data_IF_653726422862
#
_entry.id   IF_653726422862
#
_cell.length_a   1.000
_cell.length_b   1.000
_cell.length_c   1.000
_cell.angle_alpha   90.00
_cell.angle_beta   90.00
_cell.angle_gamma   90.00
#
_symmetry.space_group_name_H-M   'P 1'
#
loop_
_entity.id
_entity.type
_entity.pdbx_description
1 polymer ?
#
# COMPACT_ATOMS: atom_id res chain seq x y z
N UNK A 1 -2.48 25.61 -23.30
CA UNK A 1 -2.75 26.89 -22.39
C UNK A 1 -2.63 27.81 -23.64
N UNK A 2 -2.13 27.20 -24.90
CA UNK A 2 -2.12 27.88 -26.29
C UNK A 2 -3.19 28.25 -26.97
N UNK A 3 -4.36 27.26 -26.70
CA UNK A 3 -5.52 27.10 -27.78
C UNK A 3 -6.53 28.48 -27.53
N UNK A 4 -6.33 29.93 -26.21
CA UNK A 4 -7.22 31.02 -26.51
C UNK A 4 -6.53 32.04 -27.23
N UNK A 5 -5.39 31.96 -28.06
CA UNK A 5 -4.88 33.08 -28.60
C UNK A 5 -4.68 32.72 -30.05
N UNK A 6 -5.59 32.91 -30.40
CA UNK A 6 -6.28 33.52 -32.17
C UNK A 6 -5.69 32.82 -32.84
N UNK A 7 -4.60 31.34 -32.81
CA UNK A 7 -3.39 31.04 -33.76
C UNK A 7 -3.94 29.27 -33.14
N UNK A 8 -4.57 28.64 -33.14
CA UNK A 8 -4.05 27.32 -32.90
C UNK A 8 -4.11 26.59 -34.17
N UNK A 9 -3.02 25.89 -34.27
CA UNK A 9 -2.66 25.32 -35.57
C UNK A 9 -3.33 24.42 -35.46
N UNK A 10 -3.63 23.81 -36.74
CA UNK A 10 -4.74 22.46 -36.96
C UNK A 10 -3.90 20.66 -36.84
N UNK A 11 -2.43 21.10 -36.59
CA UNK A 11 -2.01 19.76 -35.98
C UNK A 11 -2.07 20.04 -34.02
N UNK A 12 -2.09 21.01 -33.49
CA UNK A 12 -2.75 21.25 -32.06
C UNK A 12 -4.04 20.82 -32.00
N UNK A 13 -4.95 21.35 -32.61
CA UNK A 13 -5.80 20.72 -32.57
C UNK A 13 -6.49 19.00 -33.05
N UNK A 14 -5.75 18.51 -33.82
CA UNK A 14 -5.48 16.95 -33.73
C UNK A 14 -5.06 16.05 -32.89
N UNK A 15 -4.31 16.49 -32.21
CA UNK A 15 -3.69 16.17 -31.32
C UNK A 15 -4.12 16.14 -29.81
N UNK A 16 -5.06 17.60 -29.58
CA UNK A 16 -6.15 17.75 -28.58
C UNK A 16 -7.45 16.51 -28.52
N UNK A 17 -7.71 16.02 -29.84
CA UNK A 17 -9.02 15.31 -29.64
C UNK A 17 -8.36 14.39 -29.95
N UNK A 18 -7.34 13.83 -30.39
CA UNK A 18 -6.51 12.83 -30.30
C UNK A 18 -6.32 11.96 -28.66
N UNK A 19 -5.84 12.69 -27.52
CA UNK A 19 -5.47 12.60 -26.54
C UNK A 19 -6.83 12.81 -25.60
N UNK A 20 -7.69 13.67 -26.04
CA UNK A 20 -9.53 13.31 -25.56
C UNK A 20 -9.64 11.62 -26.06
N UNK A 21 -9.84 11.52 -26.64
CA UNK A 21 -10.06 9.78 -27.29
C UNK A 21 -9.52 9.01 -26.64
N UNK A 22 -8.24 9.39 -25.97
CA UNK A 22 -7.51 8.11 -25.34
C UNK A 22 -7.69 7.37 -24.63
N UNK A 23 -8.54 8.18 -23.57
CA UNK A 23 -9.08 7.59 -21.65
C UNK A 23 -10.31 8.38 -21.69
N UNK A 24 -11.72 7.88 -21.30
CA UNK A 24 -12.63 8.25 -20.67
C UNK A 24 -11.97 9.41 -19.77
N UNK A 25 -11.15 9.11 -18.85
CA UNK A 25 -10.46 9.99 -17.79
C UNK A 25 -10.10 11.49 -18.42
N UNK A 26 -10.11 11.28 -19.53
CA UNK A 26 -8.95 12.66 -19.88
C UNK A 26 -10.34 13.61 -20.75
N UNK A 27 -11.59 13.13 -21.34
CA UNK A 27 -12.51 13.64 -21.61
C UNK A 27 -12.97 14.33 -20.52
N UNK A 28 -13.39 13.42 -19.19
CA UNK A 28 -13.51 13.87 -17.71
C UNK A 28 -12.84 15.23 -17.40
N UNK A 29 -11.40 15.21 -17.52
CA UNK A 29 -10.57 16.15 -17.11
C UNK A 29 -10.63 17.69 -17.69
N UNK A 30 -11.35 17.06 -19.29
CA UNK A 30 -11.77 18.36 -20.14
C UNK A 30 -12.80 18.99 -19.63
N UNK A 31 -13.29 18.54 -19.85
CA UNK A 31 -15.20 18.69 -19.22
C UNK A 31 -15.04 19.65 -18.23
N UNK A 32 -14.04 19.24 -16.87
CA UNK A 32 -13.83 20.07 -16.09
C UNK A 32 -12.84 21.44 -16.03
N UNK A 33 -12.15 21.48 -16.35
CA UNK A 33 -11.64 22.31 -17.53
C UNK A 33 -12.44 23.66 -17.88
N UNK A 34 -13.11 22.83 -19.17
CA UNK A 34 -14.13 23.82 -19.72
C UNK A 34 -15.09 24.78 -18.21
N UNK A 35 -15.70 23.70 -17.44
CA UNK A 35 -16.33 24.55 -16.68
C UNK A 35 -15.68 25.47 -15.50
N UNK A 36 -14.88 25.07 -15.42
CA UNK A 36 -13.75 26.53 -14.62
C UNK A 36 -13.31 27.37 -15.64
N UNK A 37 -13.38 27.32 -16.85
CA UNK A 37 -12.95 28.44 -17.82
C UNK A 37 -14.19 29.45 -18.02
N UNK A 38 -15.38 28.40 -17.72
CA UNK A 38 -16.89 28.92 -18.14
C UNK A 38 -17.34 29.50 -16.82
N UNK A 39 -17.21 29.57 -16.05
CA UNK A 39 -17.02 30.26 -15.02
C UNK A 39 -16.57 31.72 -14.35
N UNK A 40 -14.94 31.14 -14.65
CA UNK A 40 -13.88 32.48 -14.92
C UNK A 40 -14.39 33.21 -15.38
N UNK A 41 -14.90 33.02 -16.87
CA UNK A 41 -15.35 34.35 -18.13
C UNK A 41 -16.86 34.46 -17.93
N UNK A 42 -17.31 34.23 -17.08
CA UNK A 42 -18.75 34.46 -16.57
C UNK A 42 -19.04 35.61 -15.56
N UNK A 43 -17.55 35.27 -14.49
CA UNK A 43 -17.35 36.46 -13.33
C UNK A 43 -16.40 37.65 -14.26
N UNK A 44 -15.81 37.98 -15.49
CA UNK A 44 -15.61 38.42 -16.08
C UNK A 44 -16.15 39.23 -16.93
N UNK A 45 -17.55 38.76 -17.84
CA UNK A 45 -18.96 39.52 -18.36
C UNK A 45 -19.67 39.75 -17.20
N UNK A 46 -19.93 39.56 -15.74
CA UNK A 46 -20.53 40.73 -14.75
C UNK A 46 -20.13 41.77 -14.30
N UNK A 47 -18.69 41.69 -14.07
CA UNK A 47 -17.84 42.76 -13.75
C UNK A 47 -17.73 44.06 -14.92
N UNK A 48 -18.22 43.28 -16.45
CA UNK A 48 -18.28 44.56 -17.71
C UNK A 48 -19.84 45.35 -17.64
N UNK A 49 -20.42 44.91 -17.01
CA UNK A 49 -21.78 45.16 -16.98
C UNK A 49 -22.55 46.57 -16.24
N UNK A 50 -21.91 46.66 -14.89
CA UNK A 50 -22.32 47.47 -13.54
C UNK A 50 -20.98 48.52 -13.72
N UNK A 51 -20.34 48.49 -14.97
CA UNK A 51 -19.30 49.94 -14.89
C UNK A 51 -19.73 51.03 -15.78
N UNK A 52 -21.13 50.80 -16.43
CA UNK A 52 -21.44 51.83 -17.28
C UNK A 52 -22.14 53.02 -17.14
N UNK A 53 -22.42 53.18 -16.14
CA UNK A 53 -23.17 54.83 -15.70
C UNK A 53 -23.13 55.21 -13.92
N UNK A 54 -21.42 55.92 -14.16
CA UNK A 54 -21.54 56.73 -13.06
C UNK A 54 -20.01 57.27 -12.96
N UNK A 55 -20.23 58.67 -13.77
CA UNK A 55 -19.18 59.91 -13.70
C UNK A 55 -18.46 59.98 -13.33
N UNK A 56 -16.94 60.13 -14.61
CA UNK A 56 -15.95 61.39 -14.23
C UNK A 56 -14.97 60.86 -13.18
N UNK A 57 -13.90 60.46 -13.54
CA UNK A 57 -12.32 61.26 -12.42
C UNK A 57 -11.73 60.64 -12.01
N UNK A 58 -11.81 58.51 -12.07
CA UNK A 58 -10.64 57.87 -11.56
C UNK A 58 -9.82 57.90 -12.36
N UNK A 59 -7.92 58.50 -11.38
CA UNK A 59 -6.96 58.32 -12.83
C UNK A 59 -6.73 57.03 -13.26
N UNK A 60 -6.14 56.93 -14.16
CA UNK A 60 -5.88 55.96 -15.27
C UNK A 60 -4.69 55.30 -14.34
N UNK A 61 -3.80 55.73 -13.02
CA UNK A 61 -3.20 54.94 -12.20
C UNK A 61 -4.05 54.37 -11.31
N UNK A 62 -4.99 54.36 -11.01
CA UNK A 62 -6.12 53.33 -10.14
C UNK A 62 -6.73 52.34 -10.93
N UNK A 63 -6.58 52.10 -12.11
CA UNK A 63 -7.02 51.19 -12.98
C UNK A 63 -5.34 50.12 -12.90
N UNK A 64 -4.63 51.06 -13.44
CA UNK A 64 -3.36 50.27 -13.37
C UNK A 64 -2.86 49.38 -11.76
N UNK A 65 -3.02 50.15 -10.82
CA UNK A 65 -2.80 49.05 -9.80
C UNK A 65 -4.21 48.22 -9.42
N UNK A 66 -5.16 47.76 -9.90
CA UNK A 66 -6.11 47.00 -9.47
C UNK A 66 -5.64 45.91 -10.29
N UNK A 67 -4.82 46.50 -11.90
CA UNK A 67 -5.13 44.98 -12.60
C UNK A 67 -3.50 44.32 -12.15
N UNK A 68 -2.84 44.92 -11.53
CA UNK A 68 -1.44 44.71 -11.06
C UNK A 68 -1.63 43.44 -9.89
N UNK A 69 -2.74 44.02 -8.59
CA UNK A 69 -3.13 43.25 -8.11
C UNK A 69 -4.15 41.56 -8.33
N UNK A 70 -4.79 41.96 -9.63
CA UNK A 70 -5.49 40.69 -9.81
C UNK A 70 -4.35 39.67 -10.42
N UNK A 71 -3.70 40.16 -11.39
CA UNK A 71 -2.43 39.79 -12.03
C UNK A 71 -1.88 38.73 -10.98
N UNK A 72 -1.37 39.31 -10.31
CA UNK A 72 -0.43 38.91 -8.81
C UNK A 72 -1.27 37.66 -8.53
N UNK A 73 -2.66 37.35 -7.77
CA UNK A 73 -3.61 36.89 -7.49
C UNK A 73 -4.13 36.35 -8.13
N UNK A 74 -3.93 35.94 -9.87
CA UNK A 74 -3.99 35.13 -10.89
C UNK A 74 -3.31 34.36 -11.05
N UNK A 75 -1.47 34.73 -10.54
CA UNK A 75 -0.75 34.30 -10.99
C UNK A 75 -0.19 33.46 -9.85
N UNK A 76 -0.43 33.73 -8.19
CA UNK A 76 -0.39 33.10 -7.27
C UNK A 76 -1.05 32.04 -7.47
N UNK A 77 -2.73 31.73 -7.62
CA UNK A 77 -3.03 31.07 -7.45
C UNK A 77 -2.72 29.71 -9.26
N UNK A 78 -2.44 30.38 -10.01
CA UNK A 78 -2.01 29.34 -10.90
C UNK A 78 -0.83 28.79 -10.63
N UNK A 79 0.09 29.27 -9.73
CA UNK A 79 1.37 28.97 -9.62
C UNK A 79 1.14 27.93 -8.38
N UNK A 80 0.00 28.00 -7.47
CA UNK A 80 -0.45 26.88 -6.50
C UNK A 80 -1.19 25.73 -7.35
N UNK A 81 -1.68 26.00 -8.50
CA UNK A 81 -2.47 24.59 -8.97
C UNK A 81 -1.40 24.02 -9.94
N UNK A 82 -0.28 24.72 -9.84
CA UNK A 82 1.17 23.93 -11.09
C UNK A 82 1.63 23.54 -10.19
N UNK A 83 1.49 23.36 -8.66
CA UNK A 83 2.58 22.81 -7.40
C UNK A 83 1.72 21.74 -6.80
N UNK A 84 0.20 22.08 -6.62
CA UNK A 84 -0.43 21.15 -5.75
C UNK A 84 -1.08 20.57 -6.57
N UNK A 85 -1.00 20.61 -7.81
CA UNK A 85 -1.73 19.31 -8.60
C UNK A 85 -1.31 18.67 -9.02
N UNK A 86 0.27 18.44 -9.58
CA UNK A 86 0.76 17.31 -9.60
C UNK A 86 1.45 16.92 -8.00
N UNK A 87 1.16 17.39 -7.01
CA UNK A 87 1.61 17.11 -5.59
C UNK A 87 0.53 16.14 -5.15
N UNK A 88 -0.76 16.85 -5.53
CA UNK A 88 -2.12 16.26 -5.33
C UNK A 88 -1.96 14.64 -5.79
N UNK A 89 -2.40 14.89 -7.25
CA UNK A 89 -2.05 13.54 -8.12
C UNK A 89 -0.85 12.76 -7.70
N UNK A 90 0.21 13.13 -7.27
CA UNK A 90 1.23 11.72 -6.71
C UNK A 90 0.88 11.20 -5.27
N UNK A 91 0.32 12.28 -4.61
CA UNK A 91 -0.24 11.68 -3.12
C UNK A 91 -1.54 10.53 -3.66
N UNK A 92 -2.62 11.30 -4.76
CA UNK A 92 -3.32 10.42 -4.80
C UNK A 92 -3.47 9.09 -5.55
N UNK A 93 -2.00 9.18 -6.38
CA UNK A 93 -1.27 7.74 -6.81
C UNK A 93 -1.05 7.54 -5.84
N UNK A 94 0.00 7.44 -5.09
CA UNK A 94 0.55 7.16 -3.64
C UNK A 94 0.10 6.29 -2.68
N UNK A 95 -1.29 7.31 -2.38
CA UNK A 95 -1.82 6.64 -1.37
C UNK A 95 -2.41 4.95 -1.61
N UNK A 96 -2.85 4.55 -0.95
CA UNK A 96 -2.91 3.41 -0.53
C UNK A 96 -4.65 2.68 -0.34
N UNK A 97 -4.83 3.67 -1.43
CA UNK A 97 -6.57 3.47 -1.45
C UNK A 97 -7.54 2.11 -1.01
N UNK A 98 -6.70 0.69 -1.44
CA UNK A 98 -7.01 0.19 -1.80
C UNK A 98 -6.56 -0.97 -0.17
N UNK A 99 -5.86 -0.42 0.78
CA UNK A 99 -5.90 -0.85 1.81
C UNK A 99 -6.95 -0.10 2.88
N UNK A 100 -7.31 0.57 2.39
CA UNK A 100 -8.14 1.93 3.34
C UNK A 100 -9.25 1.10 3.05
N UNK A 101 -10.04 0.95 2.18
CA UNK A 101 -10.99 -0.04 1.72
C UNK A 101 -11.42 -1.51 1.72
N UNK A 102 -10.25 -2.19 2.15
CA UNK A 102 -10.59 -3.09 3.28
C UNK A 102 -11.61 -3.62 4.01
N UNK A 103 -12.67 -5.10 3.83
CA UNK A 103 -13.53 -5.40 5.06
C UNK A 103 -12.68 -5.36 6.20
N UNK A 104 -11.56 -6.26 6.06
CA UNK A 104 -10.77 -5.89 7.53
C UNK A 104 -9.24 -5.88 7.25
N UNK A 105 -8.90 -4.54 8.17
CA UNK A 105 -7.26 -4.44 8.21
C UNK A 105 -6.94 -4.28 9.72
N UNK A 106 -5.88 -4.43 9.53
CA UNK A 106 -5.00 -3.99 10.90
C UNK A 106 -3.99 -2.76 11.17
N UNK A 107 -3.76 -2.18 11.75
CA UNK A 107 -2.57 -0.98 11.82
C UNK A 107 -1.38 -1.64 12.22
N UNK A 108 -0.14 -0.86 12.36
CA UNK A 108 1.10 -1.38 12.58
C UNK A 108 1.41 -1.42 14.30
N UNK A 109 1.37 -2.44 14.49
CA UNK A 109 2.08 -3.64 15.36
C UNK A 109 0.17 -4.02 15.94
N UNK A 110 -0.65 -3.93 15.34
CA UNK A 110 -1.76 -4.29 15.88
C UNK A 110 -2.05 -5.79 15.29
N UNK A 111 -2.68 -6.62 16.07
CA UNK A 111 -2.95 -8.39 15.29
C UNK A 111 -4.54 -8.34 16.17
N UNK A 112 -5.44 -8.72 15.06
CA UNK A 112 -6.79 -9.08 14.84
C UNK A 112 -7.25 -10.26 15.02
N UNK A 113 -7.70 -10.97 15.68
CA UNK A 113 -8.68 -12.21 15.41
C UNK A 113 -10.01 -12.27 15.01
N UNK A 114 -10.46 -12.63 14.08
CA UNK A 114 -11.84 -12.86 14.10
C UNK A 114 -12.61 -14.50 13.25
N UNK A 115 -13.96 -14.37 13.77
CA UNK A 115 -14.71 -15.49 13.35
C UNK A 115 -15.36 -15.23 11.79
N UNK A 116 -15.28 -15.79 11.17
CA UNK A 116 -15.92 -15.48 9.87
C UNK A 116 -17.08 -16.06 9.48
N UNK A 117 -18.12 -15.74 8.68
CA UNK A 117 -19.55 -16.11 8.94
C UNK A 117 -20.10 -18.00 8.33
N UNK A 118 -18.66 -18.20 7.75
CA UNK A 118 -18.89 -19.35 7.65
C UNK A 118 -18.04 -20.95 8.76
N UNK A 119 -18.03 -19.72 10.08
CA UNK A 119 -17.38 -20.24 11.04
C UNK A 119 -15.73 -20.68 11.27
N UNK A 120 -15.04 -20.28 9.55
CA UNK A 120 -13.64 -20.40 9.89
C UNK A 120 -12.91 -19.28 10.91
N UNK A 121 -11.71 -19.45 11.16
CA UNK A 121 -11.12 -18.30 11.95
C UNK A 121 -9.98 -17.65 10.94
N UNK A 122 -9.83 -16.37 11.27
CA UNK A 122 -9.28 -15.94 10.64
C UNK A 122 -7.88 -15.29 11.69
N UNK A 123 -6.62 -14.73 11.58
CA UNK A 123 -6.06 -13.99 12.36
C UNK A 123 -5.15 -13.17 11.37
N UNK A 124 -5.23 -11.41 11.18
CA UNK A 124 -4.59 -10.56 10.57
C UNK A 124 -3.07 -10.86 11.49
N UNK A 125 -1.93 -10.01 10.93
CA UNK A 125 -0.98 -9.79 11.06
C UNK A 125 -0.68 -7.96 11.39
N UNK A 126 0.22 -7.68 11.64
CA UNK A 126 0.51 -6.21 11.77
C UNK A 126 0.66 -5.53 10.18
N UNK A 127 -0.23 -4.67 9.48
CA UNK A 127 -0.38 -3.89 8.56
C UNK A 127 -1.13 -4.56 7.55
N UNK A 128 -2.16 -5.70 7.90
CA UNK A 128 -2.59 -6.74 6.66
C UNK A 128 -3.77 -6.25 6.46
N UNK A 129 -4.31 -6.10 5.42
CA UNK A 129 -5.33 -5.76 5.02
C UNK A 129 -6.25 -7.22 3.65
N UNK A 130 -7.34 -7.29 4.19
CA UNK A 130 -7.98 -8.29 3.35
C UNK A 130 -9.74 -7.87 3.07
N UNK A 131 -10.21 -8.36 2.05
CA UNK A 131 -11.68 -8.43 1.85
C UNK A 131 -11.77 -9.95 1.56
N UNK A 132 -13.22 -9.82 1.87
CA UNK A 132 -14.28 -11.11 1.87
C UNK A 132 -15.17 -11.31 0.93
N UNK A 133 -14.75 -12.14 -0.02
CA UNK A 133 -15.39 -12.63 -1.51
C UNK A 133 -16.46 -13.48 -1.47
N UNK A 134 -17.34 -14.05 -0.66
CA UNK A 134 -17.86 -15.28 -0.19
C UNK A 134 -19.32 -15.34 -0.85
N UNK A 135 -19.42 -16.32 -1.95
CA UNK A 135 -20.35 -16.68 -2.82
C UNK A 135 -21.44 -17.91 -2.31
N UNK A 136 -22.06 -18.27 -3.17
CA UNK A 136 -22.75 -19.65 -3.00
C UNK A 136 -22.18 -20.21 -3.58
N UNK A 137 -21.12 -20.08 -4.18
CA UNK A 137 -20.17 -21.11 -5.11
C UNK A 137 -18.50 -21.50 -4.47
N UNK A 138 -18.18 -20.42 -3.62
CA UNK A 138 -16.97 -19.80 -2.96
C UNK A 138 -16.81 -19.49 -1.62
N UNK A 139 -15.62 -19.50 -0.72
CA UNK A 139 -15.55 -18.77 0.20
C UNK A 139 -14.12 -17.74 -0.35
N UNK A 140 -13.70 -17.02 -0.68
CA UNK A 140 -12.63 -16.44 -1.03
C UNK A 140 -12.30 -14.84 -0.39
N UNK A 141 -11.18 -15.17 0.08
CA UNK A 141 -10.12 -14.12 0.63
C UNK A 141 -9.37 -13.20 -0.39
N UNK A 142 -9.60 -12.09 -0.38
CA UNK A 142 -8.55 -12.09 -0.83
C UNK A 142 -7.60 -10.95 -0.23
N UNK A 143 -6.30 -11.35 -0.05
CA UNK A 143 -5.39 -10.66 0.66
C UNK A 143 -4.54 -9.52 -0.02
N UNK A 144 -4.39 -8.39 0.06
CA UNK A 144 -3.72 -7.38 -0.26
C UNK A 144 -2.41 -6.86 0.05
N UNK A 145 -2.21 -7.09 1.31
CA UNK A 145 -1.05 -6.45 1.98
C UNK A 145 -1.02 -7.13 3.52
N UNK A 146 0.15 -7.42 4.06
CA UNK A 146 0.45 -8.33 5.22
C UNK A 146 0.61 -9.20 4.97
N UNK A 147 -0.23 -10.14 6.47
CA UNK A 147 -0.13 -11.37 6.77
C UNK A 147 -1.38 -12.26 7.32
N UNK A 148 -1.80 -13.23 6.87
CA UNK A 148 -3.03 -14.10 7.62
C UNK A 148 -2.97 -15.29 8.09
N UNK A 149 -3.52 -15.45 9.29
CA UNK A 149 -3.01 -16.97 9.66
C UNK A 149 -4.72 -17.82 9.09
N UNK A 150 -5.40 -18.69 8.84
CA UNK A 150 -6.53 -19.31 8.64
C UNK A 150 -6.75 -20.39 9.16
N UNK A 151 -7.65 -20.96 10.09
CA UNK A 151 -8.24 -22.63 10.19
C UNK A 151 -9.44 -22.35 9.90
N UNK A 152 -9.61 -23.14 8.56
CA UNK A 152 -10.88 -23.11 7.89
C UNK A 152 -11.95 -23.91 8.42
N UNK A 153 -13.70 -23.93 8.85
CA UNK A 153 -14.52 -24.27 8.74
C UNK A 153 -14.93 -25.34 7.80
N UNK A 154 -15.63 -26.38 8.54
CA UNK A 154 -16.03 -27.45 7.28
C UNK A 154 -17.70 -26.94 6.79
N UNK A 155 -17.23 -26.95 5.76
CA UNK A 155 -18.57 -26.13 4.49
C UNK A 155 -19.47 -27.20 4.21
N UNK A 156 -20.85 -27.46 4.61
CA UNK A 156 -21.74 -28.47 4.51
C UNK A 156 -22.26 -28.54 2.68
N UNK A 157 -21.82 -27.04 2.32
CA UNK A 157 -22.57 -26.97 0.75
C UNK A 157 -21.03 -27.14 -0.09
N UNK A 158 -19.79 -28.17 0.72
CA UNK A 158 -18.44 -28.30 -0.47
C UNK A 158 -17.88 -27.52 -0.79
N UNK A 159 -18.04 -25.91 -0.38
CA UNK A 159 -17.23 -25.09 -1.40
C UNK A 159 -15.96 -24.65 -1.30
N UNK A 160 -14.95 -24.49 -1.99
CA UNK A 160 -13.91 -24.30 -1.91
C UNK A 160 -13.46 -22.50 -0.85
N UNK A 161 -13.09 -22.97 0.00
CA UNK A 161 -11.95 -22.05 0.46
C UNK A 161 -10.56 -21.60 0.01
N UNK A 162 -10.65 -20.19 0.04
CA UNK A 162 -9.41 -19.59 -1.66
C UNK A 162 -8.88 -18.50 -0.59
N UNK A 163 -7.66 -17.99 -0.84
CA UNK A 163 -6.86 -17.12 -0.40
C UNK A 163 -6.65 -16.75 -1.44
N UNK A 164 -6.71 -15.38 -2.08
CA UNK A 164 -6.10 -14.94 -3.67
C UNK A 164 -5.05 -13.47 -2.68
N UNK A 165 -4.35 -13.74 -3.75
CA UNK A 165 -3.06 -12.84 -3.45
C UNK A 165 -2.93 -12.54 -5.00
N UNK A 166 -1.97 -11.50 -5.14
CA UNK A 166 -1.30 -10.87 -6.87
C UNK A 166 -0.63 -11.87 -7.35
N UNK A 167 -0.17 -12.55 -5.83
CA UNK A 167 0.73 -13.85 -7.16
C UNK A 167 0.04 -15.14 -7.28
N UNK A 168 -1.00 -14.95 -7.03
CA UNK A 168 -1.44 -16.71 -7.30
C UNK A 168 -3.00 -16.55 -6.60
N UNK A 169 -3.45 -17.94 -6.26
CA UNK A 169 -4.38 -18.44 -5.05
C UNK A 169 -4.40 -19.66 -4.58
N UNK A 170 -4.25 -19.61 -3.43
CA UNK A 170 -4.02 -20.51 -2.22
C UNK A 170 -5.54 -21.47 -1.98
N UNK A 171 -5.34 -22.58 -2.33
CA UNK A 171 -6.92 -23.54 -2.02
C UNK A 171 -6.68 -24.48 -0.94
N UNK A 172 -7.57 -24.10 0.19
CA UNK A 172 -7.49 -24.76 1.64
C UNK A 172 -7.77 -26.26 1.27
N UNK A 173 -7.64 -27.33 1.64
CA UNK A 173 -8.13 -28.83 1.81
C UNK A 173 -8.29 -29.18 3.26
N UNK A 174 -8.85 -28.49 4.06
CA UNK A 174 -9.20 -28.47 5.48
C UNK A 174 -8.48 -28.26 6.25
N UNK A 175 -8.00 -26.85 6.36
CA UNK A 175 -6.48 -26.56 6.82
C UNK A 175 -6.40 -25.33 7.90
N UNK A 176 -4.86 -25.22 8.21
CA UNK A 176 -4.42 -24.25 9.30
C UNK A 176 -3.11 -24.02 8.54
N UNK A 177 -3.07 -22.93 8.14
CA UNK A 177 -1.99 -21.85 7.38
C UNK A 177 -2.07 -20.95 7.39
N UNK A 178 -0.83 -20.20 6.71
CA UNK A 178 -0.31 -18.71 6.94
C UNK A 178 -0.46 -18.50 6.07
N UNK A 179 -0.81 -17.06 5.32
CA UNK A 179 0.06 -16.55 3.90
C UNK A 179 0.54 -15.26 4.16
N UNK A 180 1.58 -15.06 3.74
CA UNK A 180 1.90 -13.98 3.66
C UNK A 180 3.48 -13.36 2.58
N UNK A 181 2.47 -12.12 2.30
CA UNK A 181 2.66 -10.90 1.31
C UNK A 181 4.28 -10.31 1.81
N UNK A 182 4.92 -10.61 0.73
CA UNK A 182 6.58 -9.93 1.04
C UNK A 182 6.89 -8.58 0.89
N UNK A 183 7.17 -8.11 1.60
CA UNK A 183 7.18 -6.75 2.02
C UNK A 183 7.79 -6.10 1.02
N UNK A 184 7.77 -4.78 0.09
CA UNK A 184 8.27 -4.14 -1.16
C UNK A 184 9.49 -4.08 -1.16
N UNK A 185 10.54 -4.33 0.01
CA UNK A 185 11.83 -3.89 0.15
C UNK A 185 12.63 -5.52 0.82
N UNK A 186 11.87 -6.62 0.37
CA UNK A 186 12.48 -8.18 0.37
C UNK A 186 13.00 -8.10 -0.60
N UNK A 187 14.56 -8.93 -0.70
CA UNK A 187 15.06 -9.52 -1.79
C UNK A 187 14.17 -10.70 -2.92
N UNK A 188 13.14 -10.42 -2.29
CA UNK A 188 12.09 -11.54 -3.30
C UNK A 188 10.90 -11.02 -3.46
N UNK A 189 10.83 -9.56 -3.71
CA UNK A 189 9.88 -8.53 -4.43
C UNK A 189 8.57 -9.30 -5.06
N UNK A 190 7.65 -9.58 -4.88
CA UNK A 190 6.72 -9.70 -5.41
C UNK A 190 6.28 -10.93 -5.64
N UNK A 191 6.77 -11.94 -4.36
CA UNK A 191 6.16 -13.12 -4.04
C UNK A 191 5.55 -12.97 -2.43
N UNK A 192 4.75 -14.52 -1.86
CA UNK A 192 3.83 -14.81 -0.73
C UNK A 192 4.74 -15.76 -0.21
N UNK A 193 4.42 -15.95 1.07
CA UNK A 193 4.80 -17.43 1.36
C UNK A 193 3.79 -17.76 1.83
N UNK A 194 3.74 -19.34 1.76
CA UNK A 194 3.07 -19.97 2.53
C UNK A 194 3.50 -21.38 3.42
N UNK A 195 2.69 -21.12 4.73
CA UNK A 195 3.22 -22.17 5.66
C UNK A 195 1.73 -23.09 6.06
N UNK A 196 1.91 -24.08 6.25
CA UNK A 196 0.68 -24.80 6.42
C UNK A 196 1.30 -26.09 7.89
N UNK A 197 0.06 -25.85 8.64
CA UNK A 197 0.42 -26.16 10.25
C UNK A 197 -0.46 -27.68 9.94
N UNK A 198 -1.58 -27.57 9.11
CA UNK A 198 -2.22 -28.87 9.50
C UNK A 198 -3.21 -28.71 8.12
N UNK A 199 -3.28 -30.14 7.53
CA UNK A 199 -3.84 -30.70 6.20
C UNK A 199 -2.58 -30.36 5.29
N UNK A 200 -3.52 -29.83 3.88
CA UNK A 200 -2.73 -29.29 2.89
C UNK A 200 -3.64 -28.16 1.76
N UNK A 201 -2.87 -27.77 1.14
CA UNK A 201 -3.09 -26.23 0.32
C UNK A 201 -2.67 -26.86 -1.04
N UNK A 202 -3.29 -26.28 -1.83
CA UNK A 202 -3.09 -26.09 -3.21
C UNK A 202 -2.52 -24.74 -3.57
N UNK A 203 -1.39 -24.68 -4.17
CA UNK A 203 -1.02 -23.12 -4.73
C UNK A 203 -1.17 -22.98 -6.58
N UNK A 204 -1.58 -22.31 -6.93
CA UNK A 204 -1.73 -22.10 -8.17
C UNK A 204 -1.30 -20.53 -8.45
N UNK A 205 -0.16 -20.43 -8.92
CA UNK A 205 0.77 -19.34 -9.51
C UNK A 205 -0.26 -18.27 -10.75
N UNK A 206 -0.67 -17.39 -10.63
CA UNK A 206 -1.56 -16.69 -11.66
C UNK A 206 -1.31 -16.55 -12.66
N UNK A 207 0.41 -16.86 -13.22
CA UNK A 207 0.93 -17.16 -14.85
C UNK A 207 1.34 -18.38 -14.69
N UNK A 208 1.05 -19.17 -14.28
CA UNK A 208 1.23 -20.95 -14.66
C UNK A 208 0.03 -21.52 -14.21
N UNK A 209 -0.70 -22.54 -15.38
CA UNK A 209 -1.50 -23.61 -14.98
C UNK A 209 -1.25 -24.44 -14.05
N UNK A 210 -0.08 -24.91 -13.50
CA UNK A 210 0.43 -25.72 -12.73
C UNK A 210 -0.07 -25.92 -11.22
N UNK A 211 -0.56 -26.64 -10.62
CA UNK A 211 -1.17 -26.33 -9.19
C UNK A 211 0.11 -27.30 -8.33
N UNK A 212 0.76 -26.67 -7.50
CA UNK A 212 1.61 -27.59 -6.17
C UNK A 212 0.76 -27.89 -4.55
N UNK A 213 0.85 -29.05 -4.83
CA UNK A 213 0.20 -29.48 -3.58
C UNK A 213 1.48 -29.37 -2.01
N UNK A 214 1.25 -28.36 -1.10
CA UNK A 214 2.22 -28.22 0.06
C UNK A 214 0.99 -29.06 1.12
N UNK A 215 1.83 -29.93 2.20
CA UNK A 215 1.16 -30.95 3.10
C UNK A 215 1.58 -29.97 4.46
N UNK A 216 1.17 -30.41 5.34
CA UNK A 216 1.38 -29.96 6.47
C UNK A 216 2.82 -29.95 7.48
N UNK A 217 3.38 -29.02 7.71
CA UNK A 217 4.88 -29.17 8.19
C UNK A 217 5.87 -28.43 7.24
N UNK A 218 5.25 -27.98 6.27
CA UNK A 218 5.65 -27.51 4.87
C UNK A 218 5.50 -26.19 4.77
N UNK A 219 6.56 -25.47 4.00
CA UNK A 219 6.13 -24.62 3.70
C UNK A 219 6.57 -23.98 2.46
N UNK A 220 6.38 -23.01 1.44
CA UNK A 220 6.50 -22.59 -0.01
C UNK A 220 6.54 -21.00 -0.46
N UNK A 221 7.49 -20.80 -1.14
CA UNK A 221 7.21 -19.44 -1.86
C UNK A 221 6.45 -19.27 -3.11
N UNK A 222 5.56 -18.46 -3.06
CA UNK A 222 4.74 -18.49 -4.55
C UNK A 222 5.01 -16.77 -5.25
N UNK A 223 5.56 -17.18 -6.44
CA UNK A 223 5.47 -15.78 -7.15
C UNK A 223 4.70 -16.02 -8.23
N UNK A 224 4.29 -15.18 -8.91
CA UNK A 224 3.02 -14.98 -10.23
C UNK A 224 3.23 -16.07 -11.41
N UNK A 225 4.92 -16.47 -11.12
CA UNK A 225 5.29 -17.16 -12.48
C UNK A 225 5.05 -18.87 -12.04
N UNK A 226 5.77 -19.29 -10.57
CA UNK A 226 6.20 -20.37 -10.32
C UNK A 226 5.96 -20.71 -8.89
N UNK A 227 5.99 -21.99 -8.27
CA UNK A 227 5.82 -22.55 -6.57
C UNK A 227 7.07 -22.28 -6.71
N UNK A 228 8.22 -22.58 -5.46
CA UNK A 228 9.19 -22.82 -5.03
C UNK A 228 9.19 -23.96 -4.57
N UNK A 229 10.31 -24.95 -4.20
CA UNK A 229 10.37 -25.90 -4.07
C UNK A 229 9.82 -25.76 -2.21
N UNK A 230 8.64 -27.12 -2.34
CA UNK A 230 8.86 -26.97 -0.67
C UNK A 230 9.46 -27.27 0.53
N UNK A 231 9.71 -26.76 1.50
CA UNK A 231 10.46 -27.01 2.63
C UNK A 231 10.33 -26.82 4.40
N UNK A 232 10.44 -27.60 5.03
CA UNK A 232 10.38 -27.29 6.51
C UNK A 232 9.80 -26.12 6.56
N UNK A 233 8.63 -25.89 7.69
CA UNK A 233 8.30 -24.75 8.00
C UNK A 233 9.17 -24.63 8.96
N UNK A 234 9.46 -23.49 9.51
CA UNK A 234 10.54 -22.85 10.53
C UNK A 234 9.44 -22.47 11.70
N UNK A 235 9.84 -22.57 12.49
CA UNK A 235 9.19 -21.75 14.09
C UNK A 235 8.78 -20.28 13.65
N UNK A 236 9.31 -19.59 12.96
CA UNK A 236 9.07 -18.64 12.59
C UNK A 236 7.64 -18.30 11.44
N UNK A 237 7.50 -19.30 11.37
CA UNK A 237 6.37 -18.93 9.86
C UNK A 237 4.82 -18.92 10.84
N UNK A 238 4.70 -18.84 12.04
CA UNK A 238 3.18 -18.73 13.09
C UNK A 238 3.55 -17.98 14.21
N UNK A 239 5.01 -18.08 14.43
CA UNK A 239 5.10 -17.46 15.99
C UNK A 239 4.47 -15.95 16.10
N UNK A 240 4.15 -15.47 15.31
CA UNK A 240 3.62 -13.66 15.24
C UNK A 240 2.20 -14.55 15.70
N UNK A 241 1.47 -15.55 15.57
CA UNK A 241 0.04 -15.46 15.77
C UNK A 241 -0.19 -15.58 17.52
N UNK A 242 1.07 -15.61 18.07
CA UNK A 242 1.16 -15.80 20.23
C UNK A 242 2.22 -14.73 20.04
N UNK A 243 2.13 -14.00 18.75
CA UNK A 243 2.98 -12.18 19.37
C UNK A 243 4.82 -12.47 19.98
N UNK A 244 5.26 -13.64 18.83
CA UNK A 244 6.79 -14.07 19.24
C UNK A 244 6.74 -13.98 17.87
N UNK A 245 8.21 -13.34 17.96
CA UNK A 245 8.92 -13.39 16.75
C UNK A 245 10.39 -14.24 16.76
N UNK A 246 10.28 -15.59 16.65
CA UNK A 246 11.27 -16.69 16.57
C UNK A 246 12.45 -16.08 15.40
N UNK A 247 13.80 -16.21 15.88
CA UNK A 247 14.93 -16.20 15.29
C UNK A 247 15.32 -17.04 15.12
N UNK A 248 16.31 -18.00 14.01
CA UNK A 248 17.29 -19.45 14.26
C UNK A 248 18.32 -18.35 13.37
N UNK A 249 19.47 -18.24 14.08
CA UNK A 249 20.80 -17.86 12.94
C UNK A 249 20.47 -16.68 12.38
N UNK A 250 19.12 -16.07 12.10
CA UNK A 250 18.88 -14.82 11.32
C UNK A 250 19.39 -14.05 11.17
N UNK A 251 20.29 -13.46 10.17
CA UNK A 251 20.71 -12.03 9.85
C UNK A 251 20.19 -10.93 10.64
N UNK A 252 21.17 -10.39 11.31
CA UNK A 252 20.03 -8.87 12.15
C UNK A 252 20.05 -8.11 11.07
N UNK A 253 20.25 -7.72 9.93
CA UNK A 253 19.56 -6.79 9.20
C UNK A 253 18.10 -7.41 8.85
N UNK A 254 18.48 -8.86 8.80
CA UNK A 254 16.63 -9.37 8.44
C UNK A 254 15.75 -9.34 9.54
N UNK A 255 16.43 -9.89 10.83
CA UNK A 255 15.71 -9.69 11.80
C UNK A 255 15.22 -8.18 12.03
N UNK A 256 16.02 -7.23 12.20
CA UNK A 256 15.83 -5.91 12.04
C UNK A 256 14.84 -5.42 11.26
N UNK A 257 14.70 -5.96 9.89
CA UNK A 257 13.40 -5.67 9.00
C UNK A 257 12.44 -6.08 9.33
N UNK A 258 12.26 -7.31 9.91
CA UNK A 258 10.99 -8.09 10.04
C UNK A 258 10.31 -7.03 11.92
N UNK A 259 11.40 -6.65 12.88
CA UNK A 259 11.31 -6.39 14.18
C UNK A 259 10.62 -4.64 13.66
N UNK A 260 11.06 -3.84 12.73
CA UNK A 260 10.29 -2.78 12.26
C UNK A 260 8.86 -2.99 11.48
N UNK A 261 8.35 -4.00 11.05
CA UNK A 261 7.03 -3.71 10.94
C UNK A 261 5.94 -3.97 12.19
N UNK A 262 6.54 -4.44 13.25
CA UNK A 262 5.73 -4.47 14.17
C UNK A 262 5.88 -2.69 15.40
N UNK A 263 6.55 -2.28 15.10
CA UNK A 263 6.66 -0.67 15.54
C UNK A 263 6.17 0.58 14.17
N UNK A 264 5.65 1.59 14.90
CA UNK A 264 5.81 2.90 13.98
C UNK A 264 7.36 3.32 14.01
N UNK A 265 7.77 3.81 12.77
CA UNK A 265 8.34 4.18 12.64
C UNK A 265 9.59 3.48 11.46
N UNK A 266 10.98 3.65 11.71
CA UNK A 266 12.24 2.70 10.82
C UNK A 266 13.24 2.43 11.75
N UNK A 267 13.26 1.48 11.60
CA UNK A 267 14.72 0.56 12.15
C UNK A 267 15.56 0.57 10.97
N UNK A 268 17.00 0.91 11.44
CA UNK A 268 18.11 0.84 10.44
C UNK A 268 18.92 -0.31 10.93
N UNK A 269 19.53 -0.97 10.07
CA UNK A 269 20.62 -1.71 10.94
C UNK A 269 21.91 -1.20 9.78
N UNK A 270 22.89 -0.90 10.39
CA UNK A 270 24.51 -0.49 9.71
C UNK A 270 24.51 -1.79 8.93
N UNK A 271 25.05 -1.57 7.59
CA UNK A 271 25.55 -3.13 6.60
C UNK A 271 26.83 -3.61 7.24
N UNK A 272 27.53 -3.11 8.23
CA UNK A 272 28.38 -3.73 8.77
C UNK A 272 28.29 -4.63 10.40
N UNK A 273 26.81 -4.65 10.47
CA UNK A 273 26.31 -5.49 11.43
C UNK A 273 25.37 -6.42 11.18
N UNK A 274 24.60 -6.17 9.80
CA UNK A 274 23.93 -6.41 8.90
C UNK A 274 24.13 -8.46 9.34
N UNK A 275 25.06 -8.61 9.05
CA UNK A 275 25.26 -9.99 8.81
C UNK A 275 25.25 -10.81 10.35
N UNK A 276 25.48 -10.22 11.52
CA UNK A 276 25.74 -11.25 12.86
C UNK A 276 24.47 -12.12 12.90
N UNK A 277 24.37 -12.95 12.93
CA UNK A 277 23.23 -14.25 13.41
C UNK A 277 23.11 -13.71 14.41
N UNK A 278 20.83 -14.14 14.66
CA UNK A 278 20.26 -13.83 15.80
C UNK A 278 19.74 -15.00 16.10
N UNK A 279 19.27 -15.47 17.61
CA UNK A 279 18.86 -16.56 17.98
C UNK A 279 18.33 -16.43 19.21
N UNK A 280 16.87 -16.78 18.99
CA UNK A 280 15.99 -16.72 20.19
C UNK A 280 14.34 -16.01 19.72
N UNK A 281 13.54 -16.23 21.03
CA UNK A 281 12.04 -15.98 21.00
C UNK A 281 12.06 -14.41 21.44
N UNK A 282 11.46 -13.07 21.02
CA UNK A 282 11.17 -12.10 20.79
C UNK A 282 9.56 -11.49 21.40
N UNK A 283 9.25 -10.71 21.78
CA UNK A 283 7.98 -10.57 22.03
C UNK A 283 7.63 -9.22 21.39
N UNK A 284 6.84 -9.86 20.37
CA UNK A 284 6.60 -8.52 19.70
C UNK A 284 5.34 -7.29 20.07
N UNK A 285 5.21 -7.63 21.30
CA UNK A 285 4.61 -6.40 22.12
C UNK A 285 4.96 -5.37 22.58
N UNK A 286 6.35 -5.80 22.64
CA UNK A 286 7.32 -4.86 23.38
C UNK A 286 9.14 -4.45 22.19
N UNK A 287 8.72 -3.62 21.19
CA UNK A 287 9.86 -4.31 20.09
C UNK A 287 11.16 -3.49 20.79
N UNK A 288 11.18 -2.55 22.23
CA UNK A 288 12.28 -1.50 22.44
C UNK A 288 12.97 -2.65 23.20
N UNK A 289 11.96 -3.66 23.95
CA UNK A 289 13.01 -4.81 25.01
C UNK A 289 13.46 -5.61 24.35
N UNK A 290 13.08 -6.01 22.80
CA UNK A 290 13.97 -6.53 21.79
C UNK A 290 15.36 -6.39 21.15
N UNK A 291 15.28 -4.99 21.07
CA UNK A 291 16.11 -4.16 20.85
C UNK A 291 16.97 -4.51 21.99
N UNK A 292 17.03 -3.87 23.22
CA UNK A 292 17.69 -4.05 24.09
C UNK A 292 18.02 -5.01 24.56
N UNK A 293 17.98 -6.62 24.66
CA UNK A 293 18.13 -7.64 23.98
C UNK A 293 18.92 -7.92 23.29
N UNK A 294 19.16 -7.64 21.76
CA UNK A 294 19.85 -7.44 21.52
C UNK A 294 21.30 -7.08 21.20
N UNK A 295 20.93 -5.73 22.20
CA UNK A 295 22.46 -5.19 22.52
C UNK A 295 23.13 -5.44 23.66
N UNK A 296 22.52 -6.33 24.25
CA UNK A 296 23.11 -6.67 25.54
C UNK A 296 23.74 -8.49 25.11
N UNK A 297 23.08 -8.58 23.99
CA UNK A 297 23.89 -10.12 23.49
C UNK A 297 25.12 -10.21 22.01
N UNK A 298 24.54 -9.28 21.77
CA UNK A 298 25.27 -8.86 20.36
C UNK A 298 26.27 -7.57 20.35
N UNK A 299 27.34 -7.84 19.92
CA UNK A 299 28.65 -6.47 20.10
C UNK A 299 27.78 -5.18 18.74
N UNK A 300 26.56 -5.19 19.79
CA UNK A 300 26.50 -3.89 18.86
C UNK A 300 25.79 -2.46 19.80
N UNK A 301 25.25 -1.47 19.57
CA UNK A 301 24.66 -0.35 20.11
C UNK A 301 23.20 0.36 19.46
N UNK A 302 22.67 0.03 20.33
CA UNK A 302 20.67 0.80 19.53
C UNK A 302 21.14 2.36 19.12
N UNK A 303 21.12 3.06 18.63
CA UNK A 303 20.71 4.59 18.81
C UNK A 303 19.47 5.05 18.65
N UNK A 304 19.08 5.37 19.21
CA UNK A 304 17.75 6.03 19.29
C UNK A 304 17.73 7.50 19.41
N UNK A 305 17.51 8.09 17.81
CA UNK A 305 16.91 9.51 17.38
C UNK A 305 15.91 10.13 17.85
N UNK A 306 14.72 9.09 18.09
CA UNK A 306 13.53 9.28 18.37
C UNK A 306 12.79 8.09 18.30
N UNK A 307 11.72 8.27 19.03
CA UNK A 307 11.03 7.14 19.20
C UNK A 307 10.48 6.46 17.60
N UNK A 308 10.70 7.11 16.57
CA UNK A 308 10.70 6.88 15.15
C UNK A 308 11.55 6.09 14.54
N UNK A 309 12.47 6.57 15.20
CA UNK A 309 14.10 6.76 14.39
C UNK A 309 14.97 5.74 15.36
N UNK A 310 15.45 4.44 15.12
CA UNK A 310 16.35 3.49 15.57
C UNK A 310 17.52 2.92 14.45
N UNK A 311 18.47 3.28 15.08
CA UNK A 311 19.52 2.90 13.78
C UNK A 311 20.26 2.14 14.83
N UNK A 312 20.48 0.81 13.99
CA UNK A 312 21.02 -0.59 14.95
C UNK A 312 23.05 -0.23 14.42
N UNK A 313 24.16 -0.18 15.04
CA UNK A 313 25.26 -0.16 14.68
C UNK A 313 26.19 -0.90 15.66
N UNK A 314 27.52 -0.66 14.98
CA UNK A 314 28.52 -1.60 16.03
C UNK A 314 29.03 -0.96 17.09
N UNK A 315 29.05 -1.43 18.16
CA UNK A 315 29.72 -1.18 19.66
C UNK A 315 31.19 -0.40 19.36
#
# INVERSE_FOLDING_TARGET
>A
MRLHAGDADMTVHAELMRWRNSDPSHEMAWQRAELVLGKLNATRAGNSAEAGNTLGGLSAAALREANRSQRRAVARLLATAIVAGPLGYGVWRLAPWHEWSADMRTDTGESRESTLADGSRIQLDTGSAVDMAFTSSERRLILRTGAIWVQTAADAALRPFLVQTAQGTVRALGTRFTVRIAPPFARTEHSCLIAVQQGAVELSPVNDDTSVRIDAGKQAQMSAGNVGVPEAAGLASDGWTHGVLYAEKTPLGIFAAELSRYRPGIVRCDPAVAALPVSGAFQLRDTDQALAALAASLPIRILQRSRYWVTIVSR
#
